data_IF_648476398404
#
_entry.id   IF_648476398404
#
_cell.length_a   1.000
_cell.length_b   1.000
_cell.length_c   1.000
_cell.angle_alpha   90.00
_cell.angle_beta   90.00
_cell.angle_gamma   90.00
#
_symmetry.space_group_name_H-M   'P 1'
#
loop_
_entity.id
_entity.type
_entity.pdbx_description
1 polymer ?
#
# COMPACT_ATOMS: atom_id res chain seq x y z
N UNK A 1 3.37 -6.66 96.33
CA UNK A 1 3.92 -5.91 95.44
C UNK A 1 3.15 -5.73 94.23
N UNK A 2 4.01 -4.91 93.09
CA UNK A 2 2.92 -5.02 92.05
C UNK A 2 4.02 -4.98 90.87
N UNK A 3 4.30 -5.38 89.66
CA UNK A 3 3.20 -4.51 88.61
C UNK A 3 2.27 -5.82 87.75
N UNK A 4 1.24 -5.28 87.33
CA UNK A 4 0.79 -4.77 85.74
C UNK A 4 1.11 -5.15 84.92
N UNK A 5 0.02 -6.27 83.95
CA UNK A 5 -1.26 -5.61 83.05
C UNK A 5 -1.29 -6.29 82.12
N UNK A 6 -2.47 -6.81 81.91
CA UNK A 6 -3.87 -6.52 81.33
C UNK A 6 -4.52 -5.75 80.86
N UNK A 7 -5.21 -5.52 80.19
CA UNK A 7 -6.42 -6.20 79.69
C UNK A 7 -6.62 -6.28 78.38
N UNK A 8 -7.69 -6.66 77.51
CA UNK A 8 -9.69 -7.07 77.15
C UNK A 8 -9.97 -6.07 75.88
N UNK A 9 -11.06 -6.64 75.70
CA UNK A 9 -12.16 -7.16 75.69
C UNK A 9 -12.59 -7.71 73.99
N UNK A 10 -13.44 -8.54 73.60
CA UNK A 10 -14.87 -9.30 74.41
C UNK A 10 -15.92 -7.98 73.77
N UNK A 11 -16.60 -8.67 72.89
CA UNK A 11 -18.70 -9.07 73.32
C UNK A 11 -19.48 -7.80 73.08
N UNK A 12 -20.30 -7.55 72.27
CA UNK A 12 -21.43 -7.88 71.83
C UNK A 12 -22.48 -7.27 71.32
N UNK A 13 -23.39 -7.99 70.31
CA UNK A 13 -24.25 -7.69 70.08
C UNK A 13 -25.18 -6.74 69.02
N UNK A 14 -25.55 -6.77 67.56
CA UNK A 14 -26.72 -7.24 67.77
C UNK A 14 -27.64 -7.17 66.86
N UNK A 15 -28.53 -7.84 66.13
CA UNK A 15 -30.22 -8.75 65.64
C UNK A 15 -30.60 -7.87 64.18
N UNK A 16 -31.14 -8.83 63.43
CA UNK A 16 -31.90 -8.51 62.49
C UNK A 16 -32.96 -7.04 62.45
N UNK A 17 -33.59 -6.79 60.93
CA UNK A 17 -34.14 -7.55 60.00
C UNK A 17 -34.70 -6.35 58.58
N UNK A 18 -34.87 -6.98 57.84
CA UNK A 18 -35.95 -7.58 56.53
C UNK A 18 -36.54 -6.42 56.76
N UNK A 19 -37.65 -6.15 56.26
CA UNK A 19 -38.10 -5.86 54.54
C UNK A 19 -38.51 -5.21 53.59
N UNK A 20 -37.71 -4.80 52.26
CA UNK A 20 -38.63 -4.86 50.99
C UNK A 20 -39.15 -3.62 50.32
N UNK A 21 -39.39 -3.24 49.20
CA UNK A 21 -39.87 -2.45 48.14
C UNK A 21 -39.93 -1.47 47.72
N UNK A 22 -39.50 -1.07 46.48
CA UNK A 22 -40.04 -0.11 45.40
C UNK A 22 -39.64 1.33 45.25
N UNK A 23 -39.97 1.72 44.04
CA UNK A 23 -39.62 3.38 43.36
C UNK A 23 -38.40 3.68 43.19
N UNK A 24 -37.72 4.82 42.70
CA UNK A 24 -38.03 5.02 41.16
C UNK A 24 -38.66 6.16 40.43
N UNK A 25 -37.55 7.02 40.23
CA UNK A 25 -37.74 8.27 38.98
C UNK A 25 -36.02 8.75 38.85
N UNK A 26 -35.90 9.09 37.54
CA UNK A 26 -35.13 10.28 36.92
C UNK A 26 -33.92 10.93 37.77
N UNK A 27 -32.92 10.93 36.62
CA UNK A 27 -31.95 11.98 36.59
C UNK A 27 -32.52 12.43 35.67
N UNK A 28 -31.94 14.48 35.93
CA UNK A 28 -32.13 15.51 35.12
C UNK A 28 -30.90 16.21 35.92
N UNK A 29 -29.56 16.82 35.32
CA UNK A 29 -29.61 17.61 34.53
C UNK A 29 -29.44 19.32 35.50
N UNK A 30 -27.60 19.05 35.25
CA UNK A 30 -27.23 20.75 35.68
C UNK A 30 -26.20 20.60 34.82
N UNK A 31 -26.33 21.86 34.03
CA UNK A 31 -25.33 21.95 33.02
C UNK A 31 -24.81 23.43 33.64
N UNK A 32 -23.39 23.62 34.35
CA UNK A 32 -23.42 25.16 35.08
C UNK A 32 -22.90 25.87 33.95
N UNK A 33 -23.77 26.97 33.68
CA UNK A 33 -23.48 28.17 32.47
C UNK A 33 -22.29 29.38 33.48
N UNK A 34 -21.23 29.57 32.02
CA UNK A 34 -20.05 30.52 32.26
C UNK A 34 -20.91 31.88 31.94
N UNK A 35 -20.90 32.86 33.11
CA UNK A 35 -21.78 34.30 33.15
C UNK A 35 -20.90 35.05 31.90
N UNK A 36 -22.22 35.87 31.63
CA UNK A 36 -21.76 37.20 30.76
C UNK A 36 -21.48 38.18 31.73
N UNK A 37 -20.79 38.91 30.65
CA UNK A 37 -20.53 40.60 31.14
C UNK A 37 -20.71 41.34 29.78
N UNK A 38 -21.46 42.20 29.85
CA UNK A 38 -22.06 42.74 28.70
C UNK A 38 -21.84 44.30 28.13
N UNK A 39 -22.20 44.77 26.83
CA UNK A 39 -22.66 46.23 26.56
C UNK A 39 -21.64 46.40 25.51
N UNK A 40 -21.79 47.53 24.23
CA UNK A 40 -22.92 47.94 23.71
C UNK A 40 -23.43 47.95 22.68
N UNK A 41 -24.68 49.05 22.44
CA UNK A 41 -25.51 48.93 21.36
C UNK A 41 -24.97 49.52 19.71
N UNK A 42 -25.23 49.20 18.59
CA UNK A 42 -26.43 49.54 17.58
C UNK A 42 -26.69 50.74 17.29
N UNK A 43 -27.27 50.88 16.30
CA UNK A 43 -27.32 50.08 15.12
C UNK A 43 -27.39 50.62 13.63
N UNK A 44 -27.48 49.58 12.36
CA UNK A 44 -28.03 49.92 11.20
C UNK A 44 -27.13 50.66 10.15
N UNK A 45 -26.73 50.02 9.15
CA UNK A 45 -27.41 50.69 7.76
C UNK A 45 -27.41 49.22 6.65
N UNK A 46 -28.08 49.53 5.02
CA UNK A 46 -28.11 48.07 4.80
C UNK A 46 -27.97 49.04 3.24
N UNK A 47 -27.92 47.80 2.23
CA UNK A 47 -28.21 47.87 1.02
C UNK A 47 -27.11 48.02 -0.08
N UNK A 48 -26.65 46.97 -0.17
CA UNK A 48 -26.14 46.21 -1.89
C UNK A 48 -25.90 47.40 -3.13
N UNK A 49 -25.24 46.70 -3.71
CA UNK A 49 -25.20 47.07 -5.46
C UNK A 49 -24.50 48.20 -5.96
N UNK A 50 -24.09 47.90 -7.06
CA UNK A 50 -23.32 48.58 -8.75
C UNK A 50 -21.94 48.92 -8.45
N UNK A 51 -21.26 48.73 -9.74
CA UNK A 51 -20.37 48.90 -10.26
C UNK A 51 -19.58 50.53 -10.22
N UNK A 52 -18.25 50.49 -10.62
CA UNK A 52 -17.78 51.51 -11.00
C UNK A 52 -16.52 51.22 -11.45
N UNK A 53 -15.49 50.97 -12.98
CA UNK A 53 -14.52 50.92 -13.09
C UNK A 53 -13.76 52.48 -13.00
N UNK A 54 -12.57 52.51 -12.29
CA UNK A 54 -11.45 53.58 -12.70
C UNK A 54 -10.14 53.23 -12.78
N UNK A 55 -9.04 53.60 -13.59
CA UNK A 55 -7.95 53.18 -13.12
C UNK A 55 -6.82 54.00 -12.12
N UNK A 56 -6.19 53.17 -11.58
CA UNK A 56 -4.69 53.44 -11.47
C UNK A 56 -3.37 52.58 -11.34
N UNK A 57 -2.39 52.61 -11.78
CA UNK A 57 -1.16 53.40 -12.28
C UNK A 57 -0.42 53.04 -11.18
N UNK A 58 0.67 52.23 -11.59
CA UNK A 58 1.42 51.28 -10.64
C UNK A 58 2.77 52.44 -10.93
N UNK A 59 3.96 52.99 -9.94
CA UNK A 59 4.93 53.49 -10.41
C UNK A 59 5.99 52.47 -10.15
N UNK A 60 7.16 51.68 -11.16
CA UNK A 60 8.00 50.70 -10.47
C UNK A 60 9.59 51.59 -10.09
N UNK A 61 9.66 50.90 -8.54
CA UNK A 61 11.17 51.72 -8.25
C UNK A 61 11.96 50.61 -8.27
N UNK A 62 13.43 50.48 -8.82
CA UNK A 62 14.40 49.28 -9.02
C UNK A 62 15.38 49.45 -8.32
N UNK A 63 15.96 48.34 -7.74
CA UNK A 63 17.86 48.73 -7.01
C UNK A 63 18.65 47.71 -7.99
N UNK A 64 19.75 48.32 -8.47
CA UNK A 64 20.71 48.07 -9.32
C UNK A 64 21.82 47.10 -8.24
N UNK A 65 21.98 45.71 -8.83
CA UNK A 65 23.15 44.84 -8.52
C UNK A 65 24.00 44.99 -9.57
N UNK A 66 25.57 45.38 -9.24
CA UNK A 66 26.73 45.65 -10.21
C UNK A 66 26.40 44.04 -10.46
N UNK A 67 27.38 44.12 -12.17
CA UNK A 67 28.20 43.18 -12.38
C UNK A 67 29.49 44.00 -13.07
N UNK A 68 30.30 43.53 -13.27
CA UNK A 68 31.41 43.77 -14.27
C UNK A 68 31.55 43.12 -15.88
N UNK A 69 31.40 43.73 -16.52
CA UNK A 69 31.88 43.14 -18.22
C UNK A 69 33.18 43.90 -18.35
N UNK A 70 34.25 42.85 -18.72
CA UNK A 70 35.31 43.29 -19.19
C UNK A 70 35.29 43.21 -20.90
N UNK A 71 36.00 44.24 -21.55
CA UNK A 71 35.74 44.29 -22.92
C UNK A 71 37.17 43.87 -23.28
N UNK A 72 36.76 43.23 -24.78
CA UNK A 72 37.99 43.49 -25.67
C UNK A 72 37.46 43.76 -27.03
N UNK A 73 37.72 44.13 -28.30
CA UNK A 73 37.29 44.97 -29.52
C UNK A 73 38.53 44.54 -30.52
N UNK A 74 38.19 44.47 -31.59
CA UNK A 74 38.92 44.61 -32.91
C UNK A 74 38.18 44.60 -34.12
N UNK A 75 38.10 45.37 -35.10
CA UNK A 75 36.82 45.54 -36.58
C UNK A 75 37.90 44.69 -37.45
N UNK A 76 36.94 44.75 -38.64
CA UNK A 76 37.34 45.02 -40.12
C UNK A 76 36.87 44.06 -41.24
N UNK A 77 36.35 43.89 -42.18
CA UNK A 77 35.95 45.30 -42.94
C UNK A 77 35.26 44.51 -44.57
N UNK A 78 34.51 45.32 -44.92
CA UNK A 78 34.22 45.27 -46.56
C UNK A 78 33.60 44.25 -46.73
N UNK A 79 32.92 44.11 -48.30
CA UNK A 79 32.32 44.66 -48.84
C UNK A 79 31.20 43.93 -49.95
N UNK A 80 29.99 44.18 -49.81
CA UNK A 80 29.26 44.76 -51.00
C UNK A 80 29.27 44.73 -52.74
N UNK A 81 28.52 44.09 -53.27
CA UNK A 81 28.20 44.89 -54.82
C UNK A 81 26.79 44.12 -55.25
N UNK A 82 25.47 44.89 -55.35
CA UNK A 82 24.81 44.58 -56.63
C UNK A 82 24.43 43.65 -57.03
N UNK A 83 23.51 43.29 -57.70
CA UNK A 83 21.77 43.72 -58.20
C UNK A 83 21.39 43.64 -59.05
N UNK A 84 19.86 42.58 -59.37
CA UNK A 84 19.17 43.47 -60.16
C UNK A 84 17.73 42.38 -60.56
N UNK A 85 16.53 43.25 -60.33
CA UNK A 85 15.63 42.75 -61.14
C UNK A 85 14.44 41.68 -61.83
N UNK A 86 13.84 41.10 -60.80
CA UNK A 86 12.29 40.95 -61.38
C UNK A 86 11.55 40.99 -62.79
N UNK A 87 10.68 40.38 -62.94
CA UNK A 87 9.52 39.44 -62.43
C UNK A 87 8.65 38.33 -63.57
N UNK A 88 7.64 37.91 -62.84
CA UNK A 88 6.86 38.01 -63.59
C UNK A 88 5.99 36.35 -63.31
N UNK A 89 5.06 36.49 -62.51
CA UNK A 89 3.42 35.72 -62.59
C UNK A 89 3.37 34.38 -63.53
N UNK A 90 2.40 33.49 -62.59
CA UNK A 90 1.58 32.36 -63.16
C UNK A 90 2.07 31.17 -63.60
N UNK A 91 1.39 29.83 -63.18
CA UNK A 91 1.93 28.69 -63.68
C UNK A 91 1.52 27.51 -62.65
N UNK A 92 0.85 26.63 -62.76
CA UNK A 92 0.25 25.67 -61.82
C UNK A 92 1.37 24.14 -62.17
N UNK A 93 2.08 23.67 -61.33
CA UNK A 93 1.86 22.07 -61.49
C UNK A 93 3.06 21.54 -60.35
N UNK A 94 1.77 21.20 -59.57
CA UNK A 94 2.77 20.52 -58.50
C UNK A 94 3.77 19.03 -58.98
N UNK A 95 4.53 18.98 -58.69
CA UNK A 95 6.26 18.44 -59.11
C UNK A 95 6.45 17.22 -58.21
N UNK A 96 5.88 16.74 -57.04
CA UNK A 96 6.04 16.20 -55.92
C UNK A 96 5.25 15.28 -55.46
N UNK A 97 3.82 14.94 -56.59
CA UNK A 97 2.35 14.51 -55.78
C UNK A 97 2.78 12.69 -56.96
N UNK A 98 3.56 11.77 -56.06
CA UNK A 98 3.89 10.41 -56.78
C UNK A 98 3.18 10.00 -55.32
N UNK A 99 2.68 8.54 -56.26
CA UNK A 99 1.19 7.90 -55.32
C UNK A 99 2.34 7.04 -53.99
N UNK A 100 1.54 7.42 -53.03
CA UNK A 100 2.02 6.53 -51.80
C UNK A 100 0.80 5.35 -51.89
N UNK A 101 1.39 4.05 -51.59
CA UNK A 101 0.15 2.61 -51.84
C UNK A 101 -0.41 3.49 -50.53
N UNK A 102 -1.98 3.05 -51.32
CA UNK A 102 -2.87 3.21 -49.92
C UNK A 102 -3.03 1.86 -49.07
N UNK A 103 -2.20 2.58 -47.87
CA UNK A 103 -2.64 1.40 -46.90
C UNK A 103 -3.79 0.74 -46.66
N UNK A 104 -4.00 -0.23 -46.30
CA UNK A 104 -5.24 -1.12 -46.31
C UNK A 104 -5.63 -0.06 -44.69
N UNK A 105 -6.64 0.63 -44.74
CA UNK A 105 -7.65 1.12 -43.63
C UNK A 105 -7.88 0.13 -42.81
N UNK A 106 -7.16 -0.68 -41.85
CA UNK A 106 -7.71 -1.85 -40.68
C UNK A 106 -8.96 -1.55 -40.87
N UNK A 107 -9.82 -2.50 -41.21
CA UNK A 107 -11.20 -2.44 -40.85
C UNK A 107 -12.10 -2.92 -39.84
N UNK A 108 -12.02 -2.37 -38.58
CA UNK A 108 -12.42 -2.67 -37.15
C UNK A 108 -13.77 -3.01 -37.13
N UNK A 109 -13.28 -4.48 -37.61
CA UNK A 109 -15.15 -5.04 -38.32
C UNK A 109 -15.88 -5.05 -36.50
N UNK A 110 -16.66 -4.14 -36.32
CA UNK A 110 -17.86 -3.69 -35.69
C UNK A 110 -18.66 -5.13 -35.81
N UNK A 111 -18.43 -5.62 -35.01
CA UNK A 111 -19.54 -6.80 -34.95
C UNK A 111 -20.41 -6.35 -34.67
N UNK A 112 -21.57 -6.24 -35.35
CA UNK A 112 -23.55 -5.86 -35.76
C UNK A 112 -23.33 -7.10 -34.68
N UNK A 113 -23.92 -6.92 -33.51
CA UNK A 113 -24.58 -7.72 -32.27
C UNK A 113 -25.98 -7.76 -32.96
N UNK A 114 -26.08 -8.79 -33.76
CA UNK A 114 -27.31 -8.85 -34.52
C UNK A 114 -28.47 -9.00 -32.83
N UNK A 115 -29.28 -8.38 -32.87
CA UNK A 115 -30.37 -8.61 -31.70
C UNK A 115 -32.04 -9.32 -32.00
N UNK A 116 -31.69 -10.55 -32.17
CA UNK A 116 -32.87 -11.46 -32.74
C UNK A 116 -32.90 -12.91 -32.10
N UNK A 117 -33.82 -12.94 -31.69
CA UNK A 117 -34.28 -14.63 -31.17
C UNK A 117 -34.30 -14.38 -29.43
N UNK A 118 -35.48 -14.06 -28.98
CA UNK A 118 -35.88 -14.08 -27.89
C UNK A 118 -35.91 -15.81 -27.13
N UNK A 119 -35.19 -16.44 -27.08
CA UNK A 119 -35.35 -18.20 -27.13
C UNK A 119 -35.25 -18.48 -24.89
N UNK A 120 -36.49 -19.16 -24.94
CA UNK A 120 -36.77 -19.62 -23.78
C UNK A 120 -35.17 -20.41 -22.95
N UNK A 121 -34.99 -19.93 -21.72
CA UNK A 121 -34.25 -20.43 -21.62
C UNK A 121 -35.03 -21.56 -19.93
N UNK A 122 -34.65 -22.61 -20.18
CA UNK A 122 -35.20 -24.02 -19.31
C UNK A 122 -33.70 -24.20 -18.88
N UNK A 123 -33.97 -24.91 -17.30
CA UNK A 123 -33.18 -24.67 -16.40
C UNK A 123 -31.99 -26.14 -16.32
N UNK A 124 -30.81 -26.04 -16.96
CA UNK A 124 -29.72 -27.11 -16.83
C UNK A 124 -29.16 -27.34 -15.50
N UNK A 125 -29.63 -28.37 -15.14
CA UNK A 125 -28.65 -29.27 -13.94
C UNK A 125 -27.26 -29.60 -14.22
N UNK A 126 -26.46 -29.72 -13.24
CA UNK A 126 -24.44 -29.58 -13.62
C UNK A 126 -24.61 -30.77 -14.30
N UNK A 127 -24.30 -30.83 -15.55
CA UNK A 127 -23.85 -31.65 -16.49
C UNK A 127 -22.33 -31.13 -16.36
N UNK A 128 -21.11 -32.20 -16.75
CA UNK A 128 -20.13 -31.70 -16.74
C UNK A 128 -19.60 -31.24 -18.34
N UNK A 129 -19.62 -29.67 -18.65
CA UNK A 129 -19.41 -29.11 -19.76
C UNK A 129 -18.41 -29.93 -20.94
N UNK A 130 -18.90 -30.84 -21.56
CA UNK A 130 -17.74 -31.90 -22.59
C UNK A 130 -17.17 -30.52 -23.19
N UNK A 131 -15.82 -30.67 -23.97
CA UNK A 131 -15.45 -29.29 -24.66
C UNK A 131 -16.12 -29.45 -26.20
N UNK A 132 -16.90 -28.18 -26.79
CA UNK A 132 -17.07 -28.50 -28.24
C UNK A 132 -15.69 -28.95 -29.04
N UNK A 133 -15.38 -29.97 -29.74
CA UNK A 133 -14.46 -30.20 -30.39
C UNK A 133 -14.39 -29.76 -31.10
N UNK A 134 -13.72 -28.29 -31.54
CA UNK A 134 -13.18 -28.05 -32.24
C UNK A 134 -11.75 -28.50 -33.04
N UNK A 135 -11.92 -29.31 -34.35
CA UNK A 135 -11.14 -29.84 -34.75
C UNK A 135 -9.51 -29.16 -35.07
N UNK A 136 -9.89 -27.52 -35.25
CA UNK A 136 -8.85 -26.47 -35.96
C UNK A 136 -8.10 -26.35 -34.78
N UNK A 137 -8.92 -26.75 -33.63
CA UNK A 137 -8.20 -26.06 -31.92
C UNK A 137 -7.84 -27.61 -31.42
N UNK A 138 -8.15 -28.80 -31.38
CA UNK A 138 -7.60 -30.06 -31.04
C UNK A 138 -6.18 -29.98 -32.04
N UNK A 139 -6.46 -30.16 -33.18
CA UNK A 139 -4.67 -29.87 -34.22
C UNK A 139 -4.31 -29.19 -33.97
N UNK A 140 -4.64 -27.72 -33.64
CA UNK A 140 -3.60 -26.22 -32.55
C UNK A 140 -2.91 -26.85 -31.42
N UNK A 141 -3.66 -27.66 -30.66
CA UNK A 141 -2.75 -28.19 -29.38
C UNK A 141 -1.75 -29.07 -30.02
N UNK A 142 -2.29 -30.46 -30.81
CA UNK A 142 -1.52 -31.68 -30.92
C UNK A 142 -0.20 -30.82 -31.53
N UNK A 143 -0.17 -29.70 -32.49
CA UNK A 143 1.16 -28.89 -33.40
C UNK A 143 1.78 -28.31 -32.26
N UNK A 144 1.32 -27.83 -30.73
CA UNK A 144 1.61 -27.02 -30.13
C UNK A 144 1.55 -27.91 -28.68
N UNK A 145 2.06 -28.82 -28.41
CA UNK A 145 1.83 -29.85 -26.95
C UNK A 145 2.34 -28.48 -26.12
N UNK A 146 2.97 -27.83 -26.22
CA UNK A 146 3.66 -26.88 -25.33
C UNK A 146 2.17 -25.89 -25.07
N UNK A 147 1.06 -25.52 -25.64
CA UNK A 147 -0.01 -24.70 -25.44
C UNK A 147 -0.09 -25.22 -24.06
N UNK A 148 -1.18 -24.05 -23.56
CA UNK A 148 -1.88 -23.96 -22.16
C UNK A 148 -3.16 -25.18 -21.78
N UNK A 149 -3.55 -25.69 -22.72
CA UNK A 149 -4.42 -27.02 -23.02
C UNK A 149 -4.13 -27.74 -23.74
N UNK A 150 -3.42 -28.25 -23.98
CA UNK A 150 -3.02 -29.48 -24.92
C UNK A 150 -2.89 -30.58 -23.66
N UNK A 151 -3.71 -31.50 -23.24
CA UNK A 151 -4.09 -32.48 -22.84
C UNK A 151 -2.66 -33.33 -23.41
N UNK A 152 -2.02 -33.71 -22.79
CA UNK A 152 -0.89 -35.02 -23.09
C UNK A 152 -1.48 -36.19 -23.73
N UNK A 153 -1.23 -36.63 -24.77
CA UNK A 153 -1.60 -37.68 -25.00
C UNK A 153 -1.11 -39.08 -24.32
N UNK A 154 -2.38 -39.59 -23.68
CA UNK A 154 -1.66 -40.63 -22.27
C UNK A 154 -1.15 -41.90 -23.42
N UNK A 155 0.00 -41.56 -23.18
CA UNK A 155 0.83 -43.05 -22.91
C UNK A 155 0.16 -43.85 -21.81
N UNK A 156 -0.29 -45.29 -21.51
CA UNK A 156 -0.30 -45.69 -20.69
C UNK A 156 0.39 -46.04 -19.30
N UNK A 157 -0.19 -44.91 -18.77
CA UNK A 157 0.71 -44.55 -16.89
C UNK A 157 1.01 -45.70 -16.00
N UNK A 158 1.65 -46.13 -15.68
CA UNK A 158 1.66 -47.32 -14.59
C UNK A 158 0.59 -46.44 -13.46
N UNK A 159 -0.40 -47.49 -12.85
CA UNK A 159 -2.28 -46.49 -12.32
C UNK A 159 -1.47 -46.21 -10.88
N UNK A 160 -1.65 -45.07 -11.00
CA UNK A 160 -1.34 -44.11 -10.30
C UNK A 160 -2.47 -44.89 -8.81
N UNK A 161 -2.16 -44.54 -7.33
CA UNK A 161 -3.13 -43.87 -6.53
C UNK A 161 -3.96 -43.77 -6.45
N UNK A 162 -5.38 -43.93 -5.91
CA UNK A 162 -6.68 -43.56 -5.88
C UNK A 162 -6.26 -42.34 -4.78
N UNK A 163 -6.97 -41.47 -5.41
CA UNK A 163 -6.89 -39.51 -4.48
C UNK A 163 -7.40 -39.85 -3.52
N UNK A 164 -8.05 -40.89 -3.09
CA UNK A 164 -8.06 -41.09 -1.63
C UNK A 164 -7.42 -41.75 -0.54
N UNK A 165 -6.34 -42.15 -1.34
CA UNK A 165 -5.16 -42.85 -0.79
C UNK A 165 -4.24 -42.35 0.14
N UNK A 166 -4.16 -42.89 1.90
CA UNK A 166 -3.32 -41.69 2.48
C UNK A 166 -1.81 -41.60 2.08
N UNK A 167 -1.15 -42.57 0.73
CA UNK A 167 0.17 -42.67 0.71
C UNK A 167 0.27 -41.01 -0.70
N UNK A 168 -0.78 -40.60 -1.08
CA UNK A 168 -0.74 -39.73 -2.40
C UNK A 168 0.40 -38.20 -2.42
N UNK A 169 -0.67 -37.84 -0.45
CA UNK A 169 0.21 -37.02 -0.67
C UNK A 169 1.72 -36.79 -0.51
N UNK A 170 2.15 -37.98 0.08
CA UNK A 170 4.10 -38.32 0.51
C UNK A 170 3.96 -38.72 -0.96
N UNK A 171 3.49 -39.33 -1.89
CA UNK A 171 4.39 -39.68 -3.31
C UNK A 171 4.02 -38.27 -3.57
N UNK A 172 3.10 -37.03 -3.72
CA UNK A 172 3.22 -35.66 -4.09
C UNK A 172 4.22 -34.91 -3.84
N UNK A 173 4.65 -34.92 -2.26
CA UNK A 173 5.83 -34.42 -1.75
C UNK A 173 7.14 -34.93 -2.18
N UNK A 174 7.44 -36.53 -2.11
CA UNK A 174 8.69 -36.97 -2.97
C UNK A 174 8.75 -36.69 -4.33
N UNK A 175 7.39 -36.72 -5.51
CA UNK A 175 7.53 -35.74 -6.89
C UNK A 175 8.30 -34.60 -6.84
N UNK A 176 7.33 -33.51 -5.57
CA UNK A 176 8.17 -32.28 -5.38
C UNK A 176 9.83 -32.25 -5.09
N UNK A 177 10.43 -32.73 -3.88
CA UNK A 177 11.41 -33.03 -3.71
C UNK A 177 12.53 -33.22 -4.51
N UNK A 178 12.19 -34.92 -5.62
CA UNK A 178 12.37 -35.31 -7.05
C UNK A 178 12.67 -34.24 -8.19
N UNK A 179 11.70 -33.30 -8.22
CA UNK A 179 11.72 -32.08 -9.14
C UNK A 179 12.77 -31.00 -8.36
N UNK A 180 12.48 -30.48 -7.76
CA UNK A 180 13.30 -29.48 -6.93
C UNK A 180 14.92 -30.12 -6.87
N UNK A 181 15.43 -30.91 -6.60
CA UNK A 181 16.52 -31.95 -6.46
C UNK A 181 17.64 -31.67 -7.78
N UNK A 182 16.27 -32.27 -8.97
CA UNK A 182 17.01 -32.95 -10.51
C UNK A 182 16.74 -30.71 -11.09
N UNK A 183 16.11 -29.99 -10.46
CA UNK A 183 16.08 -28.54 -11.09
C UNK A 183 17.51 -28.04 -10.09
N UNK A 184 18.07 -28.70 -9.22
CA UNK A 184 18.93 -27.93 -8.62
C UNK A 184 20.52 -28.17 -9.03
N UNK A 185 20.63 -29.41 -9.41
CA UNK A 185 21.45 -30.63 -9.94
C UNK A 185 21.68 -30.26 -11.66
N UNK A 186 20.43 -29.99 -12.29
CA UNK A 186 20.15 -29.71 -13.65
C UNK A 186 20.58 -28.27 -13.55
N UNK A 187 21.54 -27.99 -14.50
CA UNK A 187 22.62 -26.65 -14.70
C UNK A 187 21.37 -25.39 -15.51
N UNK A 188 20.38 -25.54 -15.70
CA UNK A 188 19.63 -24.28 -16.63
C UNK A 188 19.31 -23.51 -15.69
N UNK A 189 20.00 -22.43 -15.11
CA UNK A 189 20.23 -21.49 -13.72
C UNK A 189 18.80 -19.89 -14.06
N UNK A 190 18.59 -20.34 -15.39
CA UNK A 190 17.55 -19.45 -16.29
C UNK A 190 16.24 -19.53 -16.26
N UNK A 191 16.11 -20.74 -16.31
CA UNK A 191 14.30 -21.39 -16.46
C UNK A 191 13.42 -21.40 -15.27
N UNK A 192 13.08 -20.44 -14.51
CA UNK A 192 12.09 -20.83 -13.18
C UNK A 192 10.96 -21.33 -13.66
N UNK A 193 10.79 -22.54 -13.40
CA UNK A 193 9.08 -23.13 -13.92
C UNK A 193 8.71 -23.15 -13.00
N UNK A 194 7.06 -22.51 -13.42
CA UNK A 194 5.91 -22.42 -12.63
C UNK A 194 4.88 -23.03 -13.24
N UNK A 195 4.14 -23.92 -11.97
CA UNK A 195 2.75 -24.62 -12.50
C UNK A 195 3.33 -25.04 -13.63
N UNK A 196 4.55 -26.21 -14.17
CA UNK A 196 5.18 -26.90 -14.77
C UNK A 196 5.04 -25.96 -16.27
N UNK A 197 4.94 -24.56 -16.32
CA UNK A 197 5.67 -24.08 -17.69
C UNK A 197 6.86 -23.44 -17.28
N UNK A 198 7.33 -23.40 -18.28
CA UNK A 198 8.93 -22.37 -18.48
C UNK A 198 8.63 -20.85 -18.88
N UNK A 199 9.71 -19.86 -18.32
CA UNK A 199 9.91 -18.33 -18.62
C UNK A 199 9.95 -17.89 -19.40
N UNK A 200 9.96 -18.33 -20.32
CA UNK A 200 9.85 -17.83 -21.87
C UNK A 200 9.81 -16.25 -22.43
N UNK A 201 11.26 -15.42 -22.10
CA UNK A 201 10.82 -13.87 -21.85
C UNK A 201 10.12 -13.66 -23.54
N UNK A 202 10.54 -13.99 -24.23
CA UNK A 202 10.19 -13.64 -25.47
C UNK A 202 8.15 -13.49 -25.41
N UNK A 203 7.65 -15.01 -24.95
CA UNK A 203 6.37 -15.04 -24.64
C UNK A 203 5.63 -13.83 -23.37
N UNK A 204 6.35 -13.58 -22.58
CA UNK A 204 6.19 -12.76 -21.74
C UNK A 204 6.23 -11.07 -21.94
N UNK A 205 7.13 -10.90 -23.22
CA UNK A 205 7.37 -9.67 -23.64
C UNK A 205 6.11 -8.41 -24.08
N UNK A 206 5.10 -9.42 -24.84
CA UNK A 206 4.21 -9.01 -25.00
C UNK A 206 3.05 -8.38 -24.11
N UNK A 207 3.32 -9.31 -22.95
CA UNK A 207 2.47 -8.81 -21.86
C UNK A 207 2.80 -7.69 -20.81
N UNK A 208 4.07 -8.36 -20.56
CA UNK A 208 5.20 -6.85 -19.90
C UNK A 208 5.15 -5.23 -20.70
N UNK A 209 5.40 -5.37 -21.64
CA UNK A 209 6.09 -4.46 -22.55
C UNK A 209 4.99 -4.23 -24.01
N UNK A 210 3.56 -3.81 -23.35
CA UNK A 210 2.74 -3.66 -24.88
C UNK A 210 3.16 -2.45 -25.37
N UNK A 211 3.79 -1.34 -25.12
CA UNK A 211 3.96 0.10 -25.73
C UNK A 211 5.84 0.25 -25.66
N UNK A 212 6.59 -0.17 -26.24
CA UNK A 212 8.24 -0.14 -26.13
C UNK A 212 8.35 1.61 -26.27
N UNK A 213 8.08 2.15 -27.36
CA UNK A 213 8.44 3.26 -27.36
C UNK A 213 7.63 4.48 -26.37
N UNK A 214 7.45 4.15 -25.72
CA UNK A 214 6.59 5.07 -23.89
C UNK A 214 7.51 4.07 -22.91
N UNK A 215 8.10 2.71 -22.99
CA UNK A 215 8.94 2.93 -21.63
C UNK A 215 10.37 3.55 -21.87
N UNK A 216 10.92 3.70 -23.02
CA UNK A 216 12.24 4.08 -23.56
C UNK A 216 11.95 5.60 -23.60
N UNK A 217 11.03 6.28 -23.51
CA UNK A 217 10.95 8.11 -23.70
C UNK A 217 10.82 7.42 -21.92
N UNK A 218 9.65 7.47 -21.23
CA UNK A 218 10.10 7.05 -19.36
C UNK A 218 11.45 6.76 -19.05
N UNK A 219 12.14 6.22 -19.59
CA UNK A 219 13.23 5.31 -18.89
C UNK A 219 14.49 6.84 -19.34
N UNK A 220 14.53 7.49 -21.03
CA UNK A 220 15.21 8.43 -21.31
C UNK A 220 14.90 9.69 -19.93
N UNK A 221 13.40 10.26 -19.73
CA UNK A 221 13.53 11.21 -18.69
C UNK A 221 13.74 11.03 -17.58
N UNK A 222 13.85 9.32 -16.68
CA UNK A 222 14.43 9.05 -15.57
C UNK A 222 15.61 9.49 -15.70
N UNK A 223 16.67 8.88 -16.91
CA UNK A 223 18.35 8.92 -16.95
C UNK A 223 18.19 10.60 -16.63
N UNK A 224 17.75 11.18 -17.43
CA UNK A 224 17.75 12.58 -17.37
C UNK A 224 17.74 13.61 -15.97
N UNK A 225 16.40 13.03 -15.10
CA UNK A 225 16.29 13.50 -14.00
C UNK A 225 17.41 13.09 -12.77
N UNK A 226 18.26 11.67 -13.03
CA UNK A 226 19.04 11.11 -12.36
C UNK A 226 20.51 12.09 -12.43
N UNK A 227 20.69 12.06 -13.62
CA UNK A 227 21.98 13.08 -13.93
C UNK A 227 21.60 14.04 -13.63
N UNK A 228 20.87 15.03 -13.53
CA UNK A 228 20.17 16.34 -13.29
C UNK A 228 20.42 16.45 -11.46
N UNK A 229 20.59 15.10 -10.72
CA UNK A 229 20.54 14.83 -9.22
C UNK A 229 21.74 14.70 -8.83
N UNK A 230 23.23 14.47 -9.71
CA UNK A 230 24.25 13.78 -9.31
C UNK A 230 23.59 12.68 -8.36
N UNK A 231 22.76 11.25 -9.57
CA UNK A 231 22.71 10.34 -8.07
C UNK A 231 22.44 10.34 -6.84
N UNK A 232 22.03 11.75 -5.94
CA UNK A 232 21.66 12.17 -5.27
C UNK A 232 20.00 11.78 -5.06
N UNK A 233 19.84 10.71 -4.28
CA UNK A 233 18.63 9.75 -3.30
C UNK A 233 17.74 11.04 -3.32
N UNK A 234 16.42 10.57 -3.53
CA UNK A 234 15.62 11.58 -2.22
C UNK A 234 15.11 10.48 -0.76
N UNK A 235 14.80 10.72 -0.01
CA UNK A 235 14.53 10.41 1.03
C UNK A 235 13.63 9.31 0.73
N UNK A 236 12.17 9.62 -0.17
CA UNK A 236 11.26 8.58 -0.57
C UNK A 236 11.88 7.29 -1.75
N UNK A 237 13.04 7.30 -2.04
CA UNK A 237 13.10 6.34 -3.26
C UNK A 237 14.26 5.46 -2.57
N UNK A 238 15.32 6.15 -1.22
CA UNK A 238 15.74 5.16 -0.02
C UNK A 238 14.67 4.45 0.39
N UNK A 239 13.60 4.53 0.96
CA UNK A 239 13.16 3.90 2.19
C UNK A 239 12.20 2.81 0.61
N UNK A 240 11.94 3.12 -0.67
CA UNK A 240 11.60 2.27 -1.26
C UNK A 240 12.52 1.24 -2.01
N UNK A 241 14.32 1.20 -1.61
CA UNK A 241 15.02 0.84 -1.99
C UNK A 241 15.34 -0.50 -0.65
N UNK A 242 15.26 0.30 0.19
CA UNK A 242 15.36 -0.54 1.62
C UNK A 242 14.22 -1.20 2.61
N UNK A 243 13.18 -0.53 2.34
CA UNK A 243 12.19 -1.04 3.15
C UNK A 243 11.48 -1.91 2.30
N UNK A 244 10.85 -2.61 2.74
CA UNK A 244 9.79 -4.06 1.91
C UNK A 244 8.86 -3.45 2.17
N UNK A 245 7.38 -3.12 0.95
CA UNK A 245 6.02 -2.81 1.69
C UNK A 245 5.30 -3.74 0.36
N UNK A 246 4.05 -4.42 0.98
CA UNK A 246 3.01 -5.01 0.11
C UNK A 246 1.62 -4.72 0.37
N UNK A 247 0.82 -4.04 -0.91
CA UNK A 247 -0.47 -3.58 -0.68
C UNK A 247 -1.31 -4.65 -1.21
N UNK A 248 -2.22 -5.39 -0.29
CA UNK A 248 -2.82 -6.28 -0.87
C UNK A 248 -4.68 -5.70 -0.52
N UNK A 249 -5.32 -5.96 -2.02
CA UNK A 249 -6.05 -5.23 -1.76
C UNK A 249 -7.50 -6.85 -1.62
N UNK A 250 -8.74 -6.51 -1.04
CA UNK A 250 -9.35 -7.70 -1.15
C UNK A 250 -10.39 -8.19 -2.05
N UNK A 251 -11.04 -9.22 -2.18
CA UNK A 251 -12.40 -9.39 -2.99
C UNK A 251 -13.57 -8.46 -2.26
N UNK A 252 -14.73 -8.28 -3.21
CA UNK A 252 -15.80 -7.12 -2.30
C UNK A 252 -16.75 -7.86 -1.83
N UNK A 253 -16.54 -7.78 0.18
CA UNK A 253 -17.47 -8.33 0.35
C UNK A 253 -19.29 -7.70 0.92
N UNK A 254 -20.18 -8.68 1.27
CA UNK A 254 -21.36 -7.73 1.48
C UNK A 254 -21.68 -7.34 2.19
N UNK A 255 -20.70 -6.24 2.74
CA UNK A 255 -20.85 -5.65 3.66
C UNK A 255 -20.45 -4.19 3.73
N UNK A 256 -20.61 -2.80 4.81
CA UNK A 256 -21.17 -1.84 4.60
C UNK A 256 -19.37 -0.94 5.12
N UNK A 257 -18.83 0.11 4.60
CA UNK A 257 -18.04 0.87 4.50
C UNK A 257 -17.72 1.10 6.49
N UNK A 258 -19.13 1.45 6.78
CA UNK A 258 -18.73 1.52 8.62
C UNK A 258 -18.57 0.51 9.42
N UNK A 259 -19.01 -0.55 8.70
CA UNK A 259 -19.08 -1.98 9.50
C UNK A 259 -17.68 -2.81 9.57
N UNK A 260 -17.41 -2.58 8.05
CA UNK A 260 -15.83 -3.00 8.22
C UNK A 260 -14.60 -2.31 8.95
N UNK A 261 -14.91 -1.03 8.25
CA UNK A 261 -13.83 0.22 8.81
C UNK A 261 -13.77 -0.21 10.55
N UNK A 262 -14.55 -0.40 11.13
CA UNK A 262 -14.05 -1.01 12.46
C UNK A 262 -13.06 -2.06 13.19
N UNK A 263 -13.26 -3.36 12.07
CA UNK A 263 -12.05 -4.25 12.36
C UNK A 263 -11.10 -3.58 11.54
N UNK A 264 -10.90 -2.86 10.64
CA UNK A 264 -9.88 -2.24 9.82
C UNK A 264 -8.95 -1.43 10.92
N UNK A 265 -9.63 -0.75 11.06
CA UNK A 265 -8.79 0.05 12.67
C UNK A 265 -8.68 -0.73 14.27
N UNK A 266 -9.20 -2.18 14.16
CA UNK A 266 -8.66 -2.96 14.86
C UNK A 266 -7.63 -4.06 14.92
N UNK A 267 -7.35 -4.09 13.22
CA UNK A 267 -6.23 -4.77 12.78
C UNK A 267 -4.92 -3.95 12.39
N UNK A 268 -4.93 -2.70 11.98
CA UNK A 268 -3.83 -1.86 12.30
C UNK A 268 -3.26 -1.53 13.43
N UNK A 269 -1.75 -1.55 12.84
CA UNK A 269 -0.66 -1.34 13.75
C UNK A 269 -0.53 -2.77 14.97
N UNK A 270 -1.30 -3.86 14.32
CA UNK A 270 -1.02 -5.25 14.65
C UNK A 270 0.59 -5.81 13.65
N UNK A 271 0.92 -6.82 14.51
CA UNK A 271 1.82 -8.04 13.58
C UNK A 271 0.68 -8.91 12.81
N UNK A 272 0.73 -9.23 11.88
CA UNK A 272 0.57 -10.31 10.54
C UNK A 272 -0.38 -11.70 11.52
N UNK A 273 0.30 -12.29 12.64
CA UNK A 273 -0.38 -13.27 13.10
C UNK A 273 -1.07 -12.50 14.68
N UNK A 274 -1.02 -11.35 15.13
CA UNK A 274 -1.68 -10.76 16.12
C UNK A 274 -3.36 -10.30 15.29
N UNK A 275 -3.69 -10.34 14.06
CA UNK A 275 -4.31 -9.68 13.25
C UNK A 275 -5.42 -11.15 12.97
N UNK A 276 -5.04 -11.69 12.48
CA UNK A 276 -5.16 -13.20 12.26
C UNK A 276 -5.82 -13.99 13.54
N UNK A 277 -5.23 -13.98 14.73
CA UNK A 277 -5.85 -14.16 15.96
C UNK A 277 -6.93 -13.42 16.35
N UNK A 278 -6.78 -12.30 16.17
CA UNK A 278 -7.42 -11.46 16.97
C UNK A 278 -9.25 -11.37 15.37
N UNK A 279 -8.92 -11.91 14.43
CA UNK A 279 -9.74 -12.19 13.74
C UNK A 279 -10.76 -13.69 13.65
N UNK A 280 -9.81 -14.83 14.45
CA UNK A 280 -10.45 -16.21 14.55
C UNK A 280 -11.43 -15.82 15.55
N UNK A 281 -10.95 -15.11 16.60
CA UNK A 281 -11.78 -14.79 18.21
C UNK A 281 -12.93 -13.88 17.87
N UNK A 282 -13.04 -13.20 16.44
CA UNK A 282 -14.24 -12.04 16.40
C UNK A 282 -15.34 -12.18 16.26
N UNK A 283 -16.26 -11.91 17.11
CA UNK A 283 -17.70 -12.31 17.64
C UNK A 283 -18.07 -11.45 15.91
N UNK A 284 -18.04 -11.27 15.09
CA UNK A 284 -18.34 -10.83 13.58
C UNK A 284 -18.35 -11.40 12.51
N UNK A 285 -19.08 -11.60 11.84
CA UNK A 285 -19.63 -12.63 10.46
C UNK A 285 -18.21 -12.32 9.88
N UNK A 286 -17.77 -10.84 9.27
CA UNK A 286 -17.41 -10.36 8.81
C UNK A 286 -15.70 -11.11 8.77
N UNK A 287 -15.03 -11.01 10.10
CA UNK A 287 -14.25 -11.28 10.55
C UNK A 287 -13.48 -12.54 9.99
N UNK A 288 -14.00 -13.84 9.62
CA UNK A 288 -13.55 -15.21 9.14
C UNK A 288 -13.23 -14.76 7.48
N UNK A 289 -13.74 -13.97 6.75
CA UNK A 289 -13.49 -13.37 5.35
C UNK A 289 -12.57 -12.50 5.43
N UNK A 290 -12.14 -11.63 6.60
CA UNK A 290 -10.86 -10.99 6.92
C UNK A 290 -10.17 -11.67 7.53
N UNK A 291 -9.79 -12.74 7.93
CA UNK A 291 -8.70 -14.17 7.89
C UNK A 291 -8.10 -14.11 7.06
N UNK A 292 -9.14 -15.08 6.02
CA UNK A 292 -8.70 -16.00 4.89
C UNK A 292 -8.06 -14.35 4.22
N UNK A 293 -8.44 -13.49 4.22
CA UNK A 293 -7.60 -12.36 3.12
C UNK A 293 -6.38 -12.01 3.93
N UNK A 294 -6.51 -12.30 5.29
CA UNK A 294 -4.75 -11.62 6.07
C UNK A 294 -4.07 -12.91 5.95
N UNK A 295 -4.17 -14.34 6.07
CA UNK A 295 -3.85 -15.60 5.54
C UNK A 295 -3.23 -15.14 4.08
N UNK A 296 -4.12 -15.12 2.78
CA UNK A 296 -3.65 -14.86 1.47
C UNK A 296 -2.49 -13.59 1.54
N UNK A 297 -2.80 -12.67 2.44
CA UNK A 297 -1.88 -11.49 2.73
C UNK A 297 -0.44 -11.53 3.09
N UNK A 298 -0.32 -12.71 3.81
CA UNK A 298 0.92 -12.88 4.23
C UNK A 298 1.76 -14.13 3.54
N UNK A 299 0.92 -14.73 2.81
CA UNK A 299 1.39 -15.60 1.74
C UNK A 299 1.91 -15.44 0.73
N UNK A 300 1.06 -14.35 0.16
CA UNK A 300 1.47 -13.79 -0.65
C UNK A 300 2.54 -12.49 -0.68
N UNK A 301 2.67 -11.94 0.71
CA UNK A 301 4.06 -10.95 0.92
C UNK A 301 5.03 -11.60 1.36
N UNK A 302 5.38 -12.92 1.89
CA UNK A 302 6.14 -13.56 1.73
C UNK A 302 6.77 -14.34 0.04
N UNK A 303 5.79 -14.49 -0.84
CA UNK A 303 6.00 -14.92 -1.85
C UNK A 303 6.42 -14.03 -2.72
N UNK A 304 5.75 -12.55 -2.93
CA UNK A 304 6.27 -12.10 -4.14
C UNK A 304 7.23 -10.96 -3.82
N UNK A 305 7.18 -10.69 -2.39
CA UNK A 305 8.13 -9.55 -1.66
C UNK A 305 9.80 -10.40 -1.19
N UNK A 306 9.39 -11.53 -0.16
CA UNK A 306 10.42 -12.13 0.41
C UNK A 306 10.33 -11.78 1.84
N UNK A 307 9.20 -10.62 2.05
CA UNK A 307 8.77 -10.27 3.64
C UNK A 307 8.87 -11.70 4.57
N UNK A 308 9.60 -11.83 5.69
CA UNK A 308 9.50 -12.15 6.96
C UNK A 308 10.03 -13.63 7.01
N UNK A 309 11.31 -13.19 6.43
CA UNK A 309 12.02 -14.89 5.49
C UNK A 309 12.74 -15.20 6.84
N UNK A 310 13.63 -13.84 6.93
CA UNK A 310 14.78 -13.49 8.15
C UNK A 310 14.90 -14.00 10.16
N UNK A 311 14.02 -14.76 10.30
CA UNK A 311 13.46 -15.66 11.17
C UNK A 311 14.16 -16.90 11.39
N UNK A 312 13.71 -17.36 9.82
CA UNK A 312 14.19 -19.14 9.84
C UNK A 312 16.18 -19.09 9.73
N UNK A 313 16.70 -18.08 9.26
CA UNK A 313 17.93 -17.87 9.42
C UNK A 313 18.55 -17.92 10.74
N UNK A 314 18.58 -17.27 11.52
CA UNK A 314 18.33 -17.34 12.94
C UNK A 314 18.13 -18.29 13.62
N UNK A 315 16.79 -19.19 13.26
CA UNK A 315 16.22 -20.15 13.96
C UNK A 315 17.37 -21.27 13.96
N UNK A 316 18.06 -21.70 12.76
CA UNK A 316 18.78 -22.58 12.06
C UNK A 316 20.31 -22.07 12.89
N UNK A 317 20.54 -20.93 13.27
CA UNK A 317 22.08 -20.25 13.94
C UNK A 317 21.63 -20.55 15.27
N UNK A 318 20.23 -20.66 15.71
CA UNK A 318 20.10 -21.08 17.23
C UNK A 318 20.09 -22.29 17.61
N UNK A 319 19.68 -23.81 16.43
CA UNK A 319 19.37 -24.96 16.45
C UNK A 319 21.01 -25.97 16.87
N UNK A 320 22.00 -24.79 15.77
CA UNK A 320 22.83 -25.28 15.48
C UNK A 320 23.80 -25.30 16.82
N UNK A 321 24.33 -24.27 17.29
CA UNK A 321 24.56 -23.94 19.00
C UNK A 321 23.82 -24.80 20.14
N UNK A 322 22.85 -24.86 20.20
CA UNK A 322 21.99 -26.20 21.11
C UNK A 322 22.47 -27.19 20.76
N UNK A 323 23.33 -28.27 20.18
CA UNK A 323 23.55 -29.21 19.18
C UNK A 323 25.04 -29.64 19.75
N UNK A 324 25.73 -28.46 19.63
CA UNK A 324 27.35 -28.95 20.23
C UNK A 324 27.42 -28.99 21.79
N UNK A 325 27.80 -30.51 22.09
CA UNK A 325 28.21 -30.50 23.68
C UNK A 325 29.61 -29.43 24.10
N UNK A 326 29.40 -29.02 24.74
CA UNK A 326 30.74 -27.84 24.91
C UNK A 326 31.80 -29.44 25.78
N UNK A 327 32.32 -29.51 24.90
CA UNK A 327 33.55 -29.68 25.49
C UNK A 327 34.54 -28.64 26.00
N UNK A 328 35.34 -29.17 26.95
CA UNK A 328 36.21 -27.87 27.33
C UNK A 328 37.53 -27.09 26.80
N UNK A 329 37.09 -26.07 26.55
CA UNK A 329 38.88 -25.13 26.83
C UNK A 329 39.63 -24.43 25.67
N UNK A 330 38.65 -24.65 24.42
CA UNK A 330 39.58 -23.55 23.35
C UNK A 330 38.59 -23.30 22.43
N UNK A 331 38.62 -21.67 22.66
CA UNK A 331 37.38 -20.73 21.81
C UNK A 331 38.82 -20.81 20.24
N UNK A 332 38.39 -20.88 19.41
CA UNK A 332 38.42 -20.42 18.38
C UNK A 332 38.45 -18.88 17.55
N UNK A 333 39.96 -18.15 18.00
CA UNK A 333 39.91 -16.40 18.04
C UNK A 333 39.63 -16.37 16.59
N UNK A 334 38.51 -16.26 15.82
CA UNK A 334 38.04 -15.87 14.88
C UNK A 334 37.96 -14.32 14.24
N UNK A 335 38.95 -13.65 14.13
CA UNK A 335 38.37 -11.77 14.29
C UNK A 335 37.65 -12.03 12.79
N UNK A 336 36.10 -11.55 13.03
CA UNK A 336 36.00 -10.98 11.59
C UNK A 336 34.36 -11.11 11.63
N UNK A 337 33.59 -11.80 12.32
CA UNK A 337 32.17 -11.81 12.52
C UNK A 337 32.02 -12.38 13.56
N UNK A 338 31.06 -10.94 14.10
CA UNK A 338 30.39 -10.88 15.12
C UNK A 338 29.15 -11.45 15.14
N UNK A 339 28.91 -11.91 16.20
CA UNK A 339 28.33 -13.14 16.39
C UNK A 339 26.57 -12.56 17.15
N UNK A 340 26.63 -11.20 16.65
CA UNK A 340 25.24 -10.63 17.52
C UNK A 340 23.87 -11.09 17.57
N UNK A 341 23.75 -11.63 18.62
CA UNK A 341 22.44 -11.92 19.65
C UNK A 341 22.22 -10.48 19.53
N UNK A 342 21.39 -9.93 18.96
CA UNK A 342 20.65 -8.82 18.84
C UNK A 342 19.78 -8.52 19.79
N UNK A 343 20.10 -8.20 20.80
CA UNK A 343 18.92 -7.44 21.72
C UNK A 343 17.93 -6.98 21.42
N UNK A 344 16.45 -7.52 21.78
CA UNK A 344 15.32 -7.35 21.37
C UNK A 344 15.05 -5.70 21.54
N UNK A 345 14.42 -4.83 20.41
CA UNK A 345 14.82 -3.27 20.50
C UNK A 345 13.26 -3.07 21.15
N UNK A 346 13.52 -2.12 22.12
CA UNK A 346 12.29 -1.54 22.49
C UNK A 346 11.70 -0.33 21.90
N UNK A 347 11.04 -0.57 20.98
CA UNK A 347 10.50 0.36 20.56
C UNK A 347 9.16 1.18 21.16
N UNK A 348 9.06 2.69 20.72
CA UNK A 348 7.80 3.63 21.12
C UNK A 348 6.93 3.31 19.64
N UNK A 349 5.79 3.06 19.41
CA UNK A 349 4.97 3.27 18.57
C UNK A 349 4.21 4.55 18.56
N UNK A 350 3.98 4.98 17.34
CA UNK A 350 3.62 6.47 17.37
C UNK A 350 2.20 6.71 18.35
N UNK A 351 1.55 5.40 18.69
CA UNK A 351 0.33 5.63 19.27
C UNK A 351 0.59 5.45 20.64
N UNK A 352 2.28 5.85 21.35
CA UNK A 352 2.75 5.39 22.36
C UNK A 352 2.77 4.28 23.42
N UNK A 353 2.02 3.30 22.98
CA UNK A 353 2.34 1.82 23.14
C UNK A 353 3.96 1.65 22.76
N UNK A 354 4.47 0.88 23.88
CA UNK A 354 5.78 0.28 24.04
C UNK A 354 5.78 -1.11 23.28
N UNK A 355 6.65 -1.41 21.92
CA UNK A 355 6.64 -2.71 21.86
C UNK A 355 8.21 -3.61 21.43
N UNK A 356 8.13 -4.73 21.73
CA UNK A 356 9.62 -5.20 21.79
C UNK A 356 9.46 -6.02 20.23
N UNK A 357 10.65 -5.74 19.49
CA UNK A 357 10.84 -6.13 18.19
C UNK A 357 12.26 -7.38 18.71
N UNK A 358 11.79 -8.51 18.11
CA UNK A 358 12.83 -9.25 18.17
C UNK A 358 13.26 -9.91 16.96
N UNK A 359 13.22 -10.01 15.86
CA UNK A 359 13.40 -10.05 14.39
C UNK A 359 12.28 -8.38 13.47
N UNK A 360 13.62 -7.83 12.78
CA UNK A 360 13.09 -6.35 12.38
C UNK A 360 12.34 -7.37 11.00
N UNK A 361 12.54 -8.42 10.39
CA UNK A 361 11.95 -8.68 9.19
C UNK A 361 10.35 -8.94 9.36
N UNK A 362 9.56 -9.35 10.40
CA UNK A 362 8.37 -9.65 11.06
C UNK A 362 7.73 -8.93 10.22
N UNK A 363 6.29 -9.22 10.00
CA UNK A 363 5.67 -8.55 8.87
C UNK A 363 4.52 -7.86 9.96
N UNK A 364 3.75 -6.51 9.85
CA UNK A 364 3.01 -5.92 10.39
C UNK A 364 2.24 -5.38 9.35
N UNK A 365 0.63 -4.69 9.98
CA UNK A 365 0.03 -4.22 9.62
C UNK A 365 0.29 -2.40 9.76
N UNK A 366 0.35 -2.05 8.37
CA UNK A 366 1.03 -0.56 8.89
C UNK A 366 -0.74 0.22 8.66
N UNK A 367 -1.14 -0.11 7.67
CA UNK A 367 -2.67 0.74 7.36
C UNK A 367 -3.40 -0.32 6.81
N UNK A 368 -4.71 -0.18 7.37
CA UNK A 368 -5.79 -0.65 6.63
C UNK A 368 -6.99 0.09 6.58
N UNK A 369 -7.51 0.26 5.31
CA UNK A 369 -8.48 0.93 4.97
C UNK A 369 -9.54 0.46 4.02
N UNK A 370 -10.29 0.90 3.45
CA UNK A 370 -11.94 0.35 3.45
C UNK A 370 -12.68 1.22 2.27
N UNK A 371 -12.23 0.42 0.97
CA UNK A 371 -13.08 0.72 -0.40
C UNK A 371 -14.36 0.88 -0.55
N UNK A 372 -15.30 1.42 -1.61
CA UNK A 372 -16.52 0.88 -1.37
C UNK A 372 -16.22 -0.12 -3.09
N UNK A 373 -16.95 -0.85 -2.71
CA UNK A 373 -17.94 -1.91 -4.05
C UNK A 373 -18.56 -1.26 -4.49
N UNK A 374 -19.37 -1.95 -5.75
CA UNK A 374 -20.74 -1.90 -6.47
C UNK A 374 -21.97 -1.67 -5.46
N UNK A 375 -22.64 -1.30 -5.45
CA UNK A 375 -24.18 -1.32 -4.85
C UNK A 375 -25.25 -1.92 -5.65
N UNK A 376 -25.75 -2.24 -4.79
CA UNK A 376 -27.15 -3.50 -5.61
C UNK A 376 -27.90 -2.36 -4.88
N UNK A 377 -28.96 -2.51 -5.64
CA UNK A 377 -30.62 -1.70 -5.52
C UNK A 377 -31.82 -2.58 -5.46
N UNK A 378 -32.63 -1.97 -4.35
CA UNK A 378 -33.97 -3.17 -4.39
C UNK A 378 -34.79 -1.83 -3.58
N UNK A 379 -36.00 -2.14 -3.75
CA UNK A 379 -37.31 -1.50 -3.97
C UNK A 379 -37.23 -1.76 -2.25
N UNK A 380 -37.94 -0.23 -1.24
CA UNK A 380 -38.20 -0.18 0.01
C UNK A 380 -39.85 0.00 -0.26
N UNK A 381 -40.57 -0.32 -0.57
CA UNK A 381 -42.14 -0.32 -0.10
C UNK A 381 -42.42 0.02 1.12
N UNK A 382 -43.24 1.42 1.01
CA UNK A 382 -43.90 1.78 2.72
C UNK A 382 -44.78 2.55 2.04
N UNK A 383 -45.85 2.71 3.54
CA UNK A 383 -47.35 3.12 3.67
C UNK A 383 -47.15 4.07 2.70
N UNK A 384 -48.85 4.47 2.32
CA UNK A 384 -49.16 5.56 1.63
C UNK A 384 -48.36 5.87 -0.19
N UNK A 385 -47.98 5.01 -0.76
CA UNK A 385 -47.16 4.49 -1.98
C UNK A 385 -46.18 4.65 -1.92
N UNK A 386 -45.73 5.28 -1.23
CA UNK A 386 -43.84 5.87 -1.05
C UNK A 386 -42.89 4.63 -1.33
N UNK A 387 -41.98 4.97 -2.38
CA UNK A 387 -41.11 3.46 -2.62
C UNK A 387 -39.76 4.15 -2.46
N UNK A 388 -38.51 3.89 -1.43
CA UNK A 388 -37.38 4.08 -1.29
C UNK A 388 -36.69 3.20 -2.20
N UNK A 389 -35.43 3.54 -2.30
CA UNK A 389 -34.54 2.69 -3.08
C UNK A 389 -33.39 2.41 -1.97
N UNK A 390 -33.27 1.35 -1.27
CA UNK A 390 -32.64 0.29 -0.47
C UNK A 390 -31.09 -0.24 -1.09
N UNK A 391 -30.30 0.80 -1.07
CA UNK A 391 -28.55 0.60 -1.77
C UNK A 391 -27.94 -0.22 -0.51
N UNK A 392 -27.92 -1.50 -1.13
CA UNK A 392 -27.07 -2.71 -0.22
C UNK A 392 -25.48 -2.79 -0.46
N UNK A 393 -24.81 -2.37 -0.11
CA UNK A 393 -23.58 -2.21 0.02
C UNK A 393 -22.44 -3.13 -0.28
N UNK A 394 -21.53 -3.44 -1.30
CA UNK A 394 -20.44 -3.80 -1.39
C UNK A 394 -19.19 -3.49 -1.23
N UNK A 395 -18.33 -3.68 0.04
CA UNK A 395 -17.14 -2.84 0.10
C UNK A 395 -15.76 -4.36 0.12
N UNK A 396 -14.35 -3.40 -0.39
CA UNK A 396 -13.24 -4.30 0.07
C UNK A 396 -12.44 -3.57 1.20
N UNK A 397 -11.29 -4.40 1.89
CA UNK A 397 -10.41 -3.68 2.12
C UNK A 397 -9.41 -3.90 1.46
N UNK A 398 -8.40 -3.01 1.81
CA UNK A 398 -7.14 -2.68 1.68
C UNK A 398 -5.78 -2.79 2.90
N UNK A 399 -5.10 -3.67 2.72
CA UNK A 399 -4.22 -3.99 3.64
C UNK A 399 -2.81 -3.24 3.02
N UNK A 400 -1.83 -2.40 4.33
CA UNK A 400 -0.28 -2.40 3.53
C UNK A 400 0.62 -2.87 4.91
N UNK A 401 1.12 -3.90 3.76
CA UNK A 401 1.86 -4.51 5.25
C UNK A 401 3.53 -4.62 5.35
N UNK A 402 4.40 -4.57 6.04
CA UNK A 402 5.41 -3.59 6.30
C UNK A 402 6.49 -4.60 7.08
N UNK A 403 7.63 -4.43 7.13
CA UNK A 403 8.47 -5.43 8.11
C UNK A 403 8.83 -4.60 9.26
N UNK A 404 8.84 -5.21 10.59
CA UNK A 404 8.70 -4.25 11.76
C UNK A 404 10.30 -2.94 11.39
N UNK A 405 11.53 -3.16 10.54
CA UNK A 405 12.40 -2.80 10.28
C UNK A 405 12.25 -1.15 9.46
N UNK A 406 10.67 -0.42 9.77
CA UNK A 406 10.43 0.30 9.36
C UNK A 406 10.09 1.04 10.70
N UNK A 407 9.72 0.68 11.23
CA UNK A 407 9.25 1.10 12.80
C UNK A 407 10.30 1.32 13.23
N UNK A 408 11.42 0.38 13.49
CA UNK A 408 12.67 0.84 14.05
C UNK A 408 12.98 2.27 13.50
N UNK A 409 13.02 2.02 11.76
CA UNK A 409 13.54 3.61 11.04
C UNK A 409 12.34 5.13 11.57
N UNK A 410 10.77 4.74 11.87
CA UNK A 410 9.96 5.35 12.39
C UNK A 410 10.64 5.89 13.80
N UNK A 411 11.13 5.22 14.83
CA UNK A 411 11.59 5.65 15.79
C UNK A 411 12.35 5.75 16.15
N UNK A 412 13.98 5.76 15.60
CA UNK A 412 14.65 6.56 15.45
C UNK A 412 14.97 7.94 14.98
N UNK A 413 14.16 8.08 14.08
CA UNK A 413 13.89 9.48 13.48
C UNK A 413 12.85 10.47 14.20
N UNK A 414 11.87 9.64 15.44
CA UNK A 414 11.72 10.90 16.25
C UNK A 414 12.43 10.35 17.15
N UNK A 415 13.01 9.88 18.04
CA UNK A 415 14.50 9.94 19.09
C UNK A 415 15.45 10.82 18.57
N UNK A 416 15.77 11.00 17.31
CA UNK A 416 16.55 11.56 16.68
C UNK A 416 16.10 13.35 16.55
N UNK A 417 14.68 13.31 16.30
CA UNK A 417 13.53 14.84 16.27
C UNK A 417 13.45 15.09 17.80
N UNK A 418 13.83 14.10 18.86
CA UNK A 418 13.20 15.01 20.09
C UNK A 418 15.04 15.33 20.66
N UNK A 419 15.59 14.03 20.20
CA UNK A 419 17.28 14.83 20.54
C UNK A 419 17.90 16.28 19.93
N UNK A 420 17.50 16.71 18.61
CA UNK A 420 17.40 17.67 18.05
C UNK A 420 16.51 18.77 18.52
N UNK A 421 15.67 18.43 19.25
CA UNK A 421 14.42 19.49 20.43
C UNK A 421 14.94 19.44 21.70
N UNK A 422 15.13 18.56 22.09
CA UNK A 422 16.08 18.94 23.79
C UNK A 422 17.81 19.00 23.57
N UNK A 423 18.49 18.94 22.88
CA UNK A 423 20.04 19.63 22.57
C UNK A 423 19.57 20.94 21.85
N UNK A 424 18.91 21.34 21.18
CA UNK A 424 19.08 22.71 20.02
C UNK A 424 18.45 23.62 20.77
N UNK A 425 18.33 24.76 19.83
CA UNK A 425 17.01 25.79 20.07
C UNK A 425 15.69 25.96 20.34
N UNK A 426 15.08 24.58 20.16
CA UNK A 426 13.52 24.13 20.61
C UNK A 426 13.53 24.23 22.38
N UNK A 427 14.52 23.75 23.10
CA UNK A 427 14.96 23.48 24.17
C UNK A 427 13.80 24.53 25.05
N UNK A 428 12.97 24.31 26.15
CA UNK A 428 12.14 24.84 27.08
C UNK A 428 13.44 25.63 27.74
N UNK A 429 13.13 27.71 27.29
CA UNK A 429 13.29 28.32 28.18
C UNK A 429 12.94 29.29 28.88
N UNK A 430 12.78 29.66 30.32
CA UNK A 430 11.49 30.31 31.19
C UNK A 430 11.78 31.51 30.87
N UNK A 431 12.96 32.43 30.07
CA UNK A 431 12.51 33.10 29.32
C UNK A 431 13.13 33.03 28.22
N UNK A 432 12.27 33.04 27.05
CA UNK A 432 12.46 32.78 25.68
C UNK A 432 12.83 34.39 24.75
N UNK A 433 13.60 34.39 23.95
CA UNK A 433 14.03 35.78 23.20
C UNK A 433 13.03 35.07 22.20
N UNK A 434 11.66 36.06 22.14
CA UNK A 434 10.87 36.37 20.91
C UNK A 434 10.88 37.40 20.02
N UNK A 435 11.13 37.27 18.80
CA UNK A 435 11.43 38.15 17.83
C UNK A 435 10.35 38.85 17.92
N UNK A 436 10.61 40.46 17.76
CA UNK A 436 9.80 41.39 17.64
C UNK A 436 9.13 41.56 16.40
N UNK A 437 7.49 41.00 16.01
CA UNK A 437 6.86 40.43 15.14
C UNK A 437 6.60 42.28 14.17
N UNK A 438 7.03 43.24 15.00
CA UNK A 438 6.41 44.23 13.96
C UNK A 438 8.02 45.34 13.72
N UNK A 439 7.91 46.00 12.62
CA UNK A 439 8.96 46.85 12.24
C UNK A 439 8.27 48.22 12.56
N UNK A 440 9.28 49.36 12.97
CA UNK A 440 8.53 50.91 12.96
C UNK A 440 10.06 51.40 12.21
N UNK A 441 9.89 52.24 11.89
CA UNK A 441 11.29 53.19 10.98
C UNK A 441 12.01 54.27 12.21
N UNK A 442 11.80 54.22 13.51
CA UNK A 442 12.00 55.02 14.44
C UNK A 442 12.32 53.70 15.38
N UNK A 443 13.06 54.16 16.18
CA UNK A 443 13.57 53.34 17.65
C UNK A 443 12.65 53.47 18.81
N UNK A 444 12.05 53.01 19.57
CA UNK A 444 11.18 53.33 20.70
C UNK A 444 12.04 52.96 21.75
N UNK A 445 13.04 52.31 22.12
CA UNK A 445 14.05 52.23 22.85
C UNK A 445 15.31 52.09 23.03
#
# INVERSE_FOLDING_TARGET
>A
MSPKRSAGCGESAGCHAEWVLLKGRRKQDHRIAIALQACQLVPAACLSQQSKRIRAATPATAIPVLRRDVQFSRDSRLTRLEENNRPIVDGNECLFCQNLPIRPRVQHQQQRTAVFGRGKSENATTTEAQPSKNPVLDEYHRKNPSAPSAQPQERPVPGDLAASSIFEDDRRAQRQQEEYAAAADGGDAGNTKVGGKARDPNNMLRVLDPDPNSRERWERKKVIQMVRRGGRLTDQQVIKRTEREHLVKSQNFKTSVKKLGMLARQIQGKTIEDAIVQMRFSKKKIAQDILKQLEYARDEAVIMRGMGLGGVDRAAEENLNDTSPTVSGVEPMIPGRAEGKETPLQIQLKNGKRHTVADASKIYIDQAWVGRGPYGQLPDFRARGNTNILRTPWTSLTVLLKEEATRIREYEEREEKRRKAKVGKNLWVPLPDRPVQWQRQWYTF
#
